data_IF_571248392512
#
_entry.id   IF_571248392512
#
_cell.length_a   1.000
_cell.length_b   1.000
_cell.length_c   1.000
_cell.angle_alpha   90.00
_cell.angle_beta   90.00
_cell.angle_gamma   90.00
#
_symmetry.space_group_name_H-M   'P 1'
#
loop_
_entity.id
_entity.type
_entity.pdbx_description
1 polymer ?
#
# COMPACT_ATOMS: atom_id res chain seq x y z
N UNK A 1 -6.71 19.85 -16.12
CA UNK A 1 -6.22 20.66 -15.17
C UNK A 1 -6.11 19.45 -14.50
N UNK A 2 -4.34 19.24 -14.22
CA UNK A 2 -3.75 18.63 -13.07
C UNK A 2 -3.99 19.43 -12.51
N UNK A 3 -4.59 19.70 -11.07
CA UNK A 3 -4.00 20.88 -9.80
C UNK A 3 -2.84 20.60 -9.57
N UNK A 4 -2.17 21.36 -9.58
CA UNK A 4 -0.36 21.24 -9.32
C UNK A 4 -0.48 20.76 -7.69
N UNK A 5 -1.19 20.34 -6.69
CA UNK A 5 -1.31 20.42 -5.23
C UNK A 5 -2.29 19.07 -4.80
N UNK A 6 -2.44 18.32 -5.74
CA UNK A 6 -3.06 17.20 -4.93
C UNK A 6 -2.55 16.23 -5.19
N UNK A 7 -2.09 15.21 -4.10
CA UNK A 7 -1.35 13.96 -4.41
C UNK A 7 -2.17 13.10 -4.27
N UNK A 8 -1.71 12.00 -4.79
CA UNK A 8 -2.61 10.74 -4.52
C UNK A 8 -1.91 9.35 -4.58
N UNK A 9 -2.33 8.03 -3.80
CA UNK A 9 -1.14 7.21 -3.40
C UNK A 9 -1.76 6.68 -4.85
N UNK A 10 -0.69 5.18 -4.33
CA UNK A 10 -1.20 4.10 -5.46
C UNK A 10 -1.27 2.63 -4.65
N UNK A 11 -2.58 2.29 -5.36
CA UNK A 11 -3.12 0.81 -4.64
C UNK A 11 -3.15 -0.26 -5.56
N UNK A 12 -2.99 -1.73 -5.31
CA UNK A 12 -3.01 -2.74 -5.61
C UNK A 12 -4.73 -2.87 -5.67
N UNK A 13 -4.66 -2.99 -7.10
CA UNK A 13 -6.40 -3.43 -7.01
C UNK A 13 -6.28 -4.68 -7.94
N UNK A 14 -7.28 -5.48 -7.33
CA UNK A 14 -7.41 -7.17 -7.58
C UNK A 14 -8.32 -7.58 -7.29
N UNK A 15 -9.06 -9.00 -7.27
CA UNK A 15 -9.69 -9.36 -6.54
C UNK A 15 -9.26 -11.12 -6.67
N UNK A 16 -9.33 -11.96 -5.65
CA UNK A 16 -9.13 -13.40 -5.24
C UNK A 16 -10.75 -14.30 -4.93
N UNK A 17 -11.13 -15.00 -5.37
CA UNK A 17 -11.99 -15.83 -4.82
C UNK A 17 -11.36 -17.31 -5.02
N UNK A 18 -11.52 -17.57 -4.04
CA UNK A 18 -11.37 -19.32 -3.19
C UNK A 18 -9.84 -19.54 -3.88
N UNK A 19 -8.34 -18.57 -4.14
CA UNK A 19 -7.82 -18.59 -3.99
C UNK A 19 -7.06 -18.55 -6.02
N UNK A 20 -8.30 -18.16 -6.95
CA UNK A 20 -8.05 -17.49 -7.76
C UNK A 20 -6.88 -16.76 -8.23
N UNK A 21 -6.33 -15.77 -7.53
CA UNK A 21 -5.22 -14.88 -7.32
C UNK A 21 -4.59 -14.72 -6.30
N UNK A 22 -3.45 -15.65 -6.05
CA UNK A 22 -2.52 -15.51 -4.45
C UNK A 22 -1.95 -14.20 -4.72
N UNK A 23 -1.76 -13.51 -5.80
CA UNK A 23 -0.90 -12.39 -5.40
C UNK A 23 -1.80 -11.35 -4.69
N UNK A 24 -3.04 -11.44 -4.87
CA UNK A 24 -4.38 -10.59 -3.87
C UNK A 24 -4.56 -10.99 -2.45
N UNK A 25 -3.97 -11.95 -1.98
CA UNK A 25 -4.19 -12.84 -1.04
C UNK A 25 -3.40 -12.24 0.05
N UNK A 26 -2.09 -11.69 -0.57
CA UNK A 26 -1.32 -10.99 0.83
C UNK A 26 -1.85 -9.59 0.99
N UNK A 27 -1.54 -8.79 2.30
CA UNK A 27 -1.87 -8.07 2.87
C UNK A 27 -2.08 -7.11 1.91
N UNK A 28 -0.35 -6.08 0.89
CA UNK A 28 0.14 -5.77 0.37
C UNK A 28 1.30 -5.78 -0.20
N UNK A 29 1.27 -6.96 -1.27
CA UNK A 29 2.45 -7.72 -1.45
C UNK A 29 3.05 -6.77 -2.29
N UNK A 30 4.41 -5.96 -1.98
CA UNK A 30 4.99 -4.48 -1.84
C UNK A 30 5.98 -5.02 -2.45
N UNK A 31 6.73 -6.23 -3.09
CA UNK A 31 7.60 -6.73 -3.85
C UNK A 31 7.90 -5.73 -5.33
N UNK A 32 7.21 -4.74 -5.42
CA UNK A 32 7.37 -3.57 -6.16
C UNK A 32 8.87 -3.30 -5.91
N UNK A 33 9.52 -3.16 -4.72
CA UNK A 33 10.85 -2.14 -5.01
C UNK A 33 12.22 -3.57 -5.84
N UNK A 34 11.57 -4.21 -6.70
CA UNK A 34 12.49 -4.64 -7.82
C UNK A 34 12.34 -3.46 -9.41
N UNK A 35 11.52 -3.37 -9.34
CA UNK A 35 11.34 -2.84 -10.72
C UNK A 35 10.90 -0.86 -10.20
N UNK A 36 11.20 -0.35 -9.66
CA UNK A 36 11.92 1.35 -9.89
C UNK A 36 12.91 1.50 -11.02
N UNK A 37 12.34 0.75 -11.92
CA UNK A 37 13.72 0.86 -13.41
C UNK A 37 12.90 2.08 -14.07
N UNK A 38 13.69 2.91 -13.78
CA UNK A 38 13.47 4.26 -14.67
C UNK A 38 14.26 4.07 -16.25
N UNK A 39 13.09 4.08 -17.02
CA UNK A 39 13.12 4.23 -18.32
C UNK A 39 13.08 2.58 -19.25
N UNK A 40 12.49 1.45 -18.99
CA UNK A 40 11.78 0.24 -19.56
C UNK A 40 11.16 0.79 -19.97
N UNK A 41 10.81 1.19 -21.29
CA UNK A 41 9.36 0.82 -21.85
C UNK A 41 9.31 -0.69 -22.74
N UNK A 42 10.23 -1.41 -22.37
CA UNK A 42 10.42 -2.80 -22.52
C UNK A 42 11.24 -3.76 -21.72
N UNK A 43 10.54 -4.33 -20.88
CA UNK A 43 10.95 -5.77 -19.82
C UNK A 43 10.71 -5.62 -18.92
N UNK A 44 10.36 -6.58 -18.29
CA UNK A 44 10.40 -7.20 -17.09
C UNK A 44 9.00 -6.49 -15.98
N UNK A 45 7.81 -7.47 -16.71
CA UNK A 45 6.45 -7.78 -15.26
C UNK A 45 7.19 -8.22 -14.76
N UNK A 46 7.46 -7.53 -13.14
CA UNK A 46 7.46 -7.93 -11.82
C UNK A 46 5.90 -8.80 -12.02
N UNK A 47 4.94 -9.53 -11.64
CA UNK A 47 4.08 -10.24 -11.84
C UNK A 47 3.18 -9.46 -10.90
N UNK A 48 3.64 -9.10 -10.03
CA UNK A 48 2.54 -7.68 -8.79
C UNK A 48 2.44 -6.23 -9.30
N UNK A 49 3.63 -5.80 -10.10
CA UNK A 49 3.26 -4.69 -11.14
C UNK A 49 1.48 -4.55 -11.81
N UNK A 50 1.28 -5.64 -11.89
CA UNK A 50 0.30 -5.89 -13.30
C UNK A 50 -1.10 -4.83 -12.43
N UNK A 51 -1.18 -5.41 -10.77
CA UNK A 51 -2.20 -4.84 -10.47
C UNK A 51 -2.35 -3.53 -9.85
N UNK A 52 -0.72 -2.96 -9.64
CA UNK A 52 -0.63 -1.57 -8.99
C UNK A 52 -0.99 -0.68 -9.75
N UNK A 53 -1.86 0.33 -9.27
CA UNK A 53 -2.38 1.69 -10.29
C UNK A 53 -2.20 2.76 -9.06
N UNK A 54 -1.26 3.40 -9.87
CA UNK A 54 -1.29 4.86 -10.52
C UNK A 54 -1.50 6.04 -11.20
N UNK A 55 -2.07 6.94 -10.63
CA UNK A 55 -2.56 7.52 -9.23
C UNK A 55 -3.58 6.58 -9.20
N UNK A 56 -4.05 6.48 -8.13
CA UNK A 56 -5.59 5.26 -7.70
C UNK A 56 -6.74 6.66 -6.99
N UNK A 57 -7.71 6.33 -7.23
CA UNK A 57 -8.64 7.04 -7.54
C UNK A 57 -9.98 6.47 -6.60
N UNK A 58 -10.75 6.94 -5.35
CA UNK A 58 -11.29 6.60 -4.73
C UNK A 58 -12.95 7.43 -4.69
N UNK A 59 -14.08 6.75 -4.52
CA UNK A 59 -15.10 7.35 -4.19
C UNK A 59 -15.21 8.23 -2.54
N UNK A 60 -15.71 9.11 -2.44
CA UNK A 60 -15.83 10.05 -0.92
C UNK A 60 -17.22 9.71 -0.77
N UNK A 61 -17.76 9.40 0.58
CA UNK A 61 -19.17 9.68 1.27
C UNK A 61 -20.01 10.74 0.99
N UNK A 62 -21.02 10.61 0.14
CA UNK A 62 -21.70 12.63 0.19
C UNK A 62 -20.93 12.91 -1.17
N UNK A 63 -19.98 12.86 -1.83
CA UNK A 63 -19.81 13.60 -2.65
C UNK A 63 -19.87 12.70 -4.27
N UNK A 64 -20.35 13.55 -5.07
CA UNK A 64 -19.84 12.92 -6.34
C UNK A 64 -18.66 13.16 -7.10
N UNK A 65 -18.48 12.28 -8.01
CA UNK A 65 -17.26 12.04 -8.53
C UNK A 65 -16.29 11.14 -7.89
N UNK A 66 -15.30 11.09 -8.43
CA UNK A 66 -13.60 10.24 -7.95
C UNK A 66 -12.68 11.38 -7.38
N UNK A 67 -11.95 10.72 -6.34
CA UNK A 67 -11.50 11.66 -5.62
C UNK A 67 -10.03 11.34 -5.64
N UNK A 68 -8.48 11.46 -5.52
CA UNK A 68 -7.12 11.28 -5.31
C UNK A 68 -7.71 10.05 -3.80
N UNK A 69 -6.68 9.06 -4.32
CA UNK A 69 -6.66 7.95 -2.76
C UNK A 69 -6.10 8.62 -2.12
N UNK A 70 -6.17 8.52 -0.94
CA UNK A 70 -4.89 9.18 0.01
C UNK A 70 -4.78 7.62 0.95
N UNK A 71 -5.68 6.25 0.93
CA UNK A 71 -5.80 5.31 1.73
C UNK A 71 -6.07 3.94 0.25
N UNK A 72 -5.11 2.81 0.70
CA UNK A 72 -5.58 1.25 0.41
C UNK A 72 -6.72 1.01 0.94
N UNK A 73 -7.96 0.13 0.57
CA UNK A 73 -8.62 -1.08 1.36
C UNK A 73 -8.18 -2.15 0.91
N UNK A 74 -8.05 -2.93 1.45
CA UNK A 74 -8.28 -4.92 1.48
C UNK A 74 -9.13 -5.30 2.30
N UNK A 75 -9.68 -5.82 1.35
CA UNK A 75 -10.93 -6.52 2.00
C UNK A 75 -10.76 -8.17 1.80
N UNK A 76 -11.11 -8.93 2.68
CA UNK A 76 -10.53 -10.25 3.10
C UNK A 76 -11.41 -11.12 3.96
N UNK A 77 -12.13 -11.88 3.29
CA UNK A 77 -13.34 -12.57 3.58
C UNK A 77 -14.17 -14.16 3.31
N UNK A 78 -14.86 -15.06 3.54
CA UNK A 78 -15.78 -15.94 2.92
C UNK A 78 -17.43 -15.35 2.71
N UNK A 79 -18.01 -15.46 2.43
CA UNK A 79 -19.43 -15.83 2.12
C UNK A 79 -19.79 -16.61 3.45
N UNK A 80 -20.44 -15.82 4.41
CA UNK A 80 -21.32 -16.08 5.84
C UNK A 80 -22.53 -15.73 5.85
N UNK A 81 -23.48 -16.34 6.59
CA UNK A 81 -25.01 -15.85 6.97
C UNK A 81 -24.06 -15.10 8.46
N UNK A 82 -24.61 -14.14 9.07
CA UNK A 82 -24.58 -12.99 10.15
C UNK A 82 -23.57 -13.17 11.33
N UNK A 83 -23.37 -11.82 12.20
CA UNK A 83 -22.92 -11.62 12.88
C UNK A 83 -21.09 -10.90 13.51
N UNK A 84 -21.40 -9.92 14.66
CA UNK A 84 -20.73 -8.90 14.69
C UNK A 84 -19.14 -9.02 14.80
N UNK A 85 -18.51 -8.24 14.71
CA UNK A 85 -16.87 -7.19 15.32
C UNK A 85 -16.41 -6.98 14.76
N UNK A 86 -14.56 -6.35 14.60
CA UNK A 86 -13.61 -5.99 13.74
C UNK A 86 -13.27 -6.41 12.72
N UNK A 87 -13.15 -7.90 12.63
CA UNK A 87 -14.05 -8.96 11.49
C UNK A 87 -15.34 -9.16 11.22
N UNK A 88 -16.40 -8.59 10.31
CA UNK A 88 -17.21 -8.03 10.74
C UNK A 88 -18.21 -8.81 9.25
N UNK A 89 -19.18 -8.39 9.37
CA UNK A 89 -19.97 -8.99 7.82
C UNK A 89 -19.78 -7.54 7.36
N UNK A 90 -19.84 -7.55 6.02
CA UNK A 90 -20.06 -6.38 4.42
C UNK A 90 -21.00 -7.05 3.52
N UNK A 91 -21.37 -5.90 2.70
CA UNK A 91 -21.57 -6.45 1.33
C UNK A 91 -20.88 -5.88 0.46
N UNK A 92 -20.71 -6.71 -0.32
CA UNK A 92 -20.01 -6.25 -1.61
C UNK A 92 -20.57 -7.11 -2.92
N UNK A 93 -20.99 -6.38 -3.48
CA UNK A 93 -21.82 -6.67 -4.35
C UNK A 93 -22.89 -7.97 -4.39
N UNK A 94 -23.79 -6.97 -3.79
CA UNK A 94 -24.84 -7.57 -3.74
C UNK A 94 -24.33 -9.06 -2.84
N UNK A 95 -23.41 -9.50 -2.05
CA UNK A 95 -23.28 -10.48 -1.73
C UNK A 95 -22.89 -10.08 0.33
N UNK A 96 -23.53 -11.24 1.08
CA UNK A 96 -22.61 -11.07 2.41
C UNK A 96 -21.68 -11.39 2.48
N UNK A 97 -20.60 -11.17 2.75
CA UNK A 97 -19.04 -11.59 3.10
C UNK A 97 -19.05 -11.25 4.87
N UNK A 98 -18.07 -12.49 5.40
CA UNK A 98 -17.63 -12.02 6.50
C UNK A 98 -16.02 -12.51 6.73
N UNK A 99 -15.50 -11.24 6.92
CA UNK A 99 -14.09 -11.16 6.95
C UNK A 99 -13.35 -9.68 7.69
N UNK A 100 -12.08 -9.17 7.44
CA UNK A 100 -11.63 -8.20 8.10
C UNK A 100 -11.76 -7.31 6.30
N UNK A 101 -11.32 -6.14 7.30
CA UNK A 101 -11.12 -4.57 6.12
C UNK A 101 -10.16 -4.11 7.04
N UNK A 102 -8.78 -4.11 5.78
CA UNK A 102 -7.60 -3.30 7.07
C UNK A 102 -7.28 -2.06 5.74
N UNK A 103 -6.62 -1.16 6.14
CA UNK A 103 -6.61 -0.29 5.60
C UNK A 103 -5.08 0.64 5.57
N UNK A 104 -4.50 1.38 4.86
CA UNK A 104 -3.14 2.10 4.85
C UNK A 104 -2.61 2.91 3.85
N UNK A 105 -2.24 3.98 4.29
CA UNK A 105 -2.33 5.53 4.05
C UNK A 105 -1.04 5.67 2.88
N UNK A 106 -0.27 4.59 2.33
CA UNK A 106 1.01 4.92 1.74
C UNK A 106 0.80 4.23 0.29
N UNK A 107 1.77 4.07 -0.40
CA UNK A 107 1.85 3.38 -1.86
C UNK A 107 2.29 2.03 -1.45
N UNK A 108 1.54 1.29 -2.25
CA UNK A 108 1.23 -0.14 -1.96
C UNK A 108 1.40 -0.81 -0.72
N UNK A 109 1.20 -0.60 0.41
CA UNK A 109 1.43 -0.62 1.66
C UNK A 109 2.49 -1.43 2.18
N UNK A 110 3.41 -1.52 1.74
CA UNK A 110 4.52 -2.05 2.93
C UNK A 110 5.36 -0.72 3.24
N UNK A 111 5.43 -0.18 4.57
CA UNK A 111 6.32 0.20 5.05
C UNK A 111 6.99 -0.67 4.98
N UNK A 112 8.60 -0.74 4.68
CA UNK A 112 9.83 -1.23 5.20
C UNK A 112 9.98 -0.04 6.40
N UNK A 113 10.79 -0.51 7.41
CA UNK A 113 11.27 0.27 8.64
C UNK A 113 11.76 1.51 8.25
N UNK A 114 11.10 2.60 7.96
CA UNK A 114 11.75 3.51 7.68
C UNK A 114 13.41 3.89 8.42
N UNK A 115 14.39 3.85 7.25
CA UNK A 115 15.58 4.44 7.62
C UNK A 115 16.22 5.59 8.30
N UNK A 116 15.50 6.23 8.66
CA UNK A 116 15.60 7.21 9.26
C UNK A 116 16.07 7.11 10.59
N UNK A 117 16.07 5.99 11.68
CA UNK A 117 16.40 5.26 12.65
C UNK A 117 18.08 5.14 12.41
N UNK A 118 18.73 4.67 11.46
CA UNK A 118 20.12 4.20 11.17
C UNK A 118 20.70 5.41 10.59
N UNK A 119 19.85 6.68 9.73
CA UNK A 119 20.69 7.78 9.39
C UNK A 119 21.10 8.79 10.91
N UNK A 120 20.33 8.93 11.81
CA UNK A 120 20.93 9.39 12.75
C UNK A 120 22.00 8.86 14.06
N UNK A 121 21.25 8.23 13.90
CA UNK A 121 22.66 6.84 14.88
C UNK A 121 24.08 6.94 14.25
N UNK A 122 23.60 6.62 12.64
CA UNK A 122 25.40 7.35 11.91
C UNK A 122 25.79 8.51 12.08
N UNK A 123 25.04 9.66 11.84
CA UNK A 123 25.15 11.01 12.18
C UNK A 123 25.90 11.37 13.71
N UNK A 124 25.61 10.28 14.57
CA UNK A 124 25.84 10.57 16.14
C UNK A 124 26.84 9.76 16.29
N UNK A 125 27.56 8.38 15.75
CA UNK A 125 28.60 7.55 15.95
C UNK A 125 29.54 8.62 15.09
N UNK A 126 29.23 9.16 14.00
CA UNK A 126 29.93 10.07 13.06
C UNK A 126 30.97 10.85 13.76
N UNK A 127 29.74 11.85 14.92
CA UNK A 127 30.26 12.73 15.70
C UNK A 127 31.02 12.50 16.58
N UNK A 128 30.71 11.57 17.23
CA UNK A 128 31.81 10.94 18.76
C UNK A 128 32.91 10.39 17.74
N UNK A 129 33.37 9.94 16.37
CA UNK A 129 34.40 9.77 16.43
C UNK A 129 35.37 11.00 15.97
N UNK A 130 34.70 12.13 15.26
CA UNK A 130 35.54 13.38 14.57
C UNK A 130 36.00 14.12 16.43
N UNK A 131 35.32 14.12 17.18
CA UNK A 131 34.96 14.70 18.42
C UNK A 131 36.40 13.66 19.51
N UNK A 132 36.99 12.69 19.27
CA UNK A 132 37.71 11.75 19.67
C UNK A 132 39.03 11.74 19.21
N UNK A 133 38.82 12.18 17.28
CA UNK A 133 40.46 12.21 16.42
C UNK A 133 40.53 13.91 16.88
N UNK A 134 39.90 14.84 17.17
CA UNK A 134 40.43 15.97 17.43
C UNK A 134 41.35 16.05 19.08
N UNK A 135 40.50 15.22 19.47
CA UNK A 135 41.34 15.15 21.40
C UNK A 135 43.07 14.62 21.60
N UNK A 136 43.52 14.12 20.27
CA UNK A 136 44.75 13.71 20.20
C UNK A 136 45.55 14.23 19.57
#
# INVERSE_FOLDING_TARGET
MINEGVDAIGCFVCSSFNGSNPLCEDAFNSSINSLKQKGSQRGGYGLGLANYQYPCWAFKKQRKGLFPADHCIKVSGYRKIVRISHCGHFKYDGYQYRGCVQSCDTDGCNSSNSIFINYLLSLYILFIFINRLTSL
#
